data_IF_250329325143
#
_entry.id   IF_250329325143
#
_cell.length_a   1.000
_cell.length_b   1.000
_cell.length_c   1.000
_cell.angle_alpha   90.00
_cell.angle_beta   90.00
_cell.angle_gamma   90.00
#
_symmetry.space_group_name_H-M   'P 1'
#
loop_
_entity.id
_entity.type
_entity.pdbx_description
1 polymer ?
#
# COMPACT_ATOMS: atom_id res chain seq x y z
N UNK A 1 55.69 52.13 8.24
CA UNK A 1 55.20 53.28 9.04
C UNK A 1 53.67 54.29 7.98
N UNK A 2 52.86 53.61 8.95
CA UNK A 2 51.58 54.64 9.10
C UNK A 2 51.43 55.99 8.74
N UNK A 3 50.58 56.43 7.88
CA UNK A 3 48.87 56.23 8.62
C UNK A 3 48.09 57.23 8.00
N UNK A 4 46.75 56.75 7.39
CA UNK A 4 45.70 57.45 7.57
C UNK A 4 45.08 58.73 6.51
N UNK A 5 43.61 58.34 6.56
CA UNK A 5 41.98 59.14 6.48
C UNK A 5 42.07 59.98 5.07
N UNK A 6 41.27 60.29 4.15
CA UNK A 6 39.89 59.53 4.53
C UNK A 6 38.92 60.06 3.47
N UNK A 7 37.58 59.88 2.60
CA UNK A 7 36.75 60.78 2.03
C UNK A 7 35.23 60.10 2.03
N UNK A 8 33.77 60.55 3.01
CA UNK A 8 32.81 60.94 3.41
C UNK A 8 32.20 60.80 1.68
N UNK A 9 31.42 60.32 1.38
CA UNK A 9 30.08 60.89 0.24
C UNK A 9 29.15 60.25 0.58
N UNK A 10 27.99 61.28 0.85
CA UNK A 10 26.39 61.21 1.37
C UNK A 10 25.90 60.55 0.11
N UNK A 11 24.71 60.12 0.30
CA UNK A 11 23.92 59.53 -0.38
C UNK A 11 22.49 60.48 0.20
N UNK A 12 21.62 60.84 -0.73
CA UNK A 12 20.50 61.90 -0.85
C UNK A 12 18.90 61.44 -0.48
N UNK A 13 18.90 61.23 0.61
CA UNK A 13 17.48 60.76 0.55
C UNK A 13 16.00 61.08 -0.38
N UNK A 14 15.69 60.80 -1.42
CA UNK A 14 14.04 61.14 -1.64
C UNK A 14 13.57 59.87 -2.73
N UNK A 15 12.60 59.17 -1.63
CA UNK A 15 11.40 58.64 -2.48
C UNK A 15 11.47 57.65 -3.66
N UNK A 16 11.19 55.96 -3.01
CA UNK A 16 10.29 55.22 -3.52
C UNK A 16 9.51 54.51 -2.89
N UNK A 17 8.43 55.25 -3.24
CA UNK A 17 6.83 54.25 -2.59
C UNK A 17 6.38 53.60 -3.45
N UNK A 18 5.98 52.72 -2.99
CA UNK A 18 4.91 51.67 -3.58
C UNK A 18 5.56 50.09 -4.27
N UNK A 19 5.26 49.10 -4.46
CA UNK A 19 4.19 48.60 -3.42
C UNK A 19 4.54 46.75 -3.01
N UNK A 20 4.41 46.46 -1.83
CA UNK A 20 3.82 45.43 -1.40
C UNK A 20 3.06 44.38 -2.20
N UNK A 21 3.91 43.31 -2.91
CA UNK A 21 3.26 42.48 -3.88
C UNK A 21 3.94 41.11 -3.80
N UNK A 22 4.35 40.42 -3.08
CA UNK A 22 4.75 39.31 -3.70
C UNK A 22 4.94 37.75 -2.38
N UNK A 23 3.85 37.69 -1.81
CA UNK A 23 3.52 36.65 -0.84
C UNK A 23 3.93 35.42 -1.96
N UNK A 24 5.51 34.72 -1.64
CA UNK A 24 5.92 33.72 -2.31
C UNK A 24 4.72 32.69 -0.73
N UNK A 25 3.97 32.01 -1.98
CA UNK A 25 3.05 30.87 -1.24
C UNK A 25 3.66 29.71 -1.69
N UNK A 26 4.67 29.69 -0.38
CA UNK A 26 5.54 28.04 -0.43
C UNK A 26 4.06 27.44 0.12
N UNK A 27 4.73 26.34 -0.96
CA UNK A 27 3.80 25.16 -0.99
C UNK A 27 3.98 24.20 -0.05
N UNK A 28 3.48 24.33 0.95
CA UNK A 28 4.43 22.56 2.25
C UNK A 28 3.39 21.79 1.17
N UNK A 29 4.23 20.86 0.88
CA UNK A 29 3.94 19.55 -0.03
C UNK A 29 4.06 18.59 1.15
N UNK A 30 2.92 18.55 2.28
CA UNK A 30 2.22 17.57 3.39
C UNK A 30 2.97 16.13 2.30
N UNK A 31 4.12 15.67 3.06
CA UNK A 31 4.21 14.37 2.59
C UNK A 31 3.13 13.30 3.38
N UNK A 32 2.26 12.81 2.55
CA UNK A 32 0.94 11.99 3.04
C UNK A 32 1.89 10.63 3.17
N UNK A 33 2.43 10.48 4.53
CA UNK A 33 2.62 9.38 4.86
C UNK A 33 1.50 8.06 4.97
N UNK A 34 1.55 6.60 4.45
CA UNK A 34 0.93 5.68 4.15
C UNK A 34 0.79 5.62 5.60
N UNK A 35 -0.18 5.46 6.10
CA UNK A 35 -0.72 5.13 7.46
C UNK A 35 -1.72 3.74 7.69
N UNK A 36 -0.32 2.68 8.43
CA UNK A 36 -1.02 1.80 8.47
C UNK A 36 -2.51 1.67 9.45
N UNK A 37 -3.37 0.27 8.97
CA UNK A 37 -4.76 0.49 9.62
C UNK A 37 -4.52 -0.09 10.95
N UNK A 38 -3.46 0.03 11.56
CA UNK A 38 -3.37 -0.34 13.14
C UNK A 38 -4.28 -0.84 14.47
N UNK A 39 -5.45 -0.05 14.29
CA UNK A 39 -6.49 -0.71 15.15
C UNK A 39 -7.35 -1.00 14.83
N UNK A 40 -7.30 -1.91 13.26
CA UNK A 40 -8.41 -2.73 12.97
C UNK A 40 -7.37 -4.30 12.50
N UNK A 41 -6.14 -4.07 11.80
CA UNK A 41 -5.12 -5.04 11.41
C UNK A 41 -3.94 -4.50 11.38
N UNK A 42 -2.92 -5.28 11.67
CA UNK A 42 -1.32 -5.39 12.03
C UNK A 42 -0.46 -5.27 10.35
N UNK A 43 0.16 -4.66 10.39
CA UNK A 43 1.25 -4.61 9.38
C UNK A 43 2.51 -4.24 9.72
N UNK A 44 3.08 -5.25 10.63
CA UNK A 44 4.53 -5.43 10.89
C UNK A 44 5.66 -5.62 10.51
N UNK A 45 5.08 -6.77 9.42
CA UNK A 45 6.74 -7.15 8.70
C UNK A 45 6.50 -8.74 8.81
N UNK A 46 5.75 -9.46 9.68
CA UNK A 46 5.36 -11.00 10.29
C UNK A 46 4.23 -11.38 9.58
N UNK A 47 3.77 -12.66 9.63
CA UNK A 47 2.56 -13.36 10.22
C UNK A 47 1.78 -13.65 10.93
N UNK A 48 2.38 -13.45 12.40
CA UNK A 48 2.49 -14.30 13.36
C UNK A 48 1.31 -13.02 14.58
N UNK A 49 0.40 -13.25 15.20
CA UNK A 49 0.13 -12.45 15.82
C UNK A 49 0.73 -12.74 17.36
N UNK A 50 0.81 -11.33 17.37
CA UNK A 50 1.51 -10.15 18.63
C UNK A 50 0.83 -10.87 19.85
N UNK A 51 1.32 -11.47 20.79
CA UNK A 51 1.06 -11.72 22.24
C UNK A 51 0.30 -10.21 22.68
N UNK A 52 -0.53 -9.89 22.81
CA UNK A 52 -1.66 -8.84 24.10
C UNK A 52 -1.63 -7.27 22.93
N UNK A 53 -2.02 -7.98 21.53
CA UNK A 53 -2.11 -6.70 20.22
C UNK A 53 -3.94 -6.63 20.02
N UNK A 54 -4.24 -7.82 20.38
CA UNK A 54 -6.03 -7.68 20.33
C UNK A 54 -6.30 -7.77 19.00
N UNK A 55 -5.40 -7.12 17.78
CA UNK A 55 -5.67 -7.30 16.41
C UNK A 55 -5.02 -8.24 15.88
N UNK A 56 -5.50 -8.20 14.57
CA UNK A 56 -5.36 -9.88 13.60
C UNK A 56 -4.19 -9.53 12.95
N UNK A 57 -3.06 -10.62 12.65
CA UNK A 57 -2.22 -11.01 11.53
C UNK A 57 -2.55 -11.75 10.59
N UNK A 58 -1.55 -12.10 9.72
CA UNK A 58 -2.49 -12.79 8.37
C UNK A 58 -2.57 -14.47 8.99
N UNK A 59 -1.65 -14.96 9.79
CA UNK A 59 -2.37 -16.25 9.76
C UNK A 59 -3.40 -16.57 10.86
N UNK A 60 -3.99 -15.81 11.58
CA UNK A 60 -5.66 -15.46 11.97
C UNK A 60 -6.48 -15.31 10.28
N UNK A 61 -6.01 -14.35 9.62
CA UNK A 61 -6.93 -14.74 8.48
C UNK A 61 -6.93 -15.84 7.92
N UNK A 62 -5.87 -16.08 7.33
CA UNK A 62 -5.83 -17.27 6.00
C UNK A 62 -5.85 -18.46 6.53
N UNK A 63 -5.72 -19.11 7.70
CA UNK A 63 -6.29 -20.46 8.23
C UNK A 63 -5.30 -21.81 7.47
N UNK A 64 -5.69 -22.19 7.38
CA UNK A 64 -5.46 -23.40 6.88
C UNK A 64 -5.66 -23.19 5.04
N UNK A 65 -6.41 -22.31 4.58
CA UNK A 65 -6.68 -21.95 3.19
C UNK A 65 -7.29 -22.94 2.34
N UNK A 66 -7.70 -24.11 2.93
CA UNK A 66 -8.44 -25.07 2.57
C UNK A 66 -10.39 -24.67 1.99
N UNK A 67 -10.55 -23.68 1.75
CA UNK A 67 -11.43 -23.13 1.54
C UNK A 67 -11.68 -21.46 1.27
N UNK A 68 -12.05 -20.90 0.02
CA UNK A 68 -12.31 -19.67 -0.39
C UNK A 68 -12.86 -18.87 1.45
N UNK A 69 -11.55 -18.24 2.55
CA UNK A 69 -11.78 -18.04 3.15
C UNK A 69 -11.11 -18.41 4.24
N UNK A 70 -10.10 -19.11 4.44
CA UNK A 70 -9.19 -19.50 5.07
C UNK A 70 -9.65 -20.26 6.19
N UNK A 71 -10.36 -21.10 6.21
CA UNK A 71 -11.25 -22.56 7.22
C UNK A 71 -12.83 -21.68 7.01
N UNK A 72 -13.19 -22.10 8.15
CA UNK A 72 -14.68 -22.21 8.61
C UNK A 72 -15.32 -20.45 8.86
N UNK A 73 -16.21 -20.31 7.65
CA UNK A 73 -16.67 -19.18 7.59
C UNK A 73 -16.94 -18.32 8.64
N UNK A 74 -16.45 -17.25 8.98
CA UNK A 74 -17.05 -16.04 10.31
C UNK A 74 -16.03 -14.96 10.06
N UNK A 75 -16.07 -14.05 11.19
CA UNK A 75 -15.62 -12.75 11.39
C UNK A 75 -13.95 -13.15 11.98
N UNK A 76 -12.79 -14.01 11.61
CA UNK A 76 -11.97 -14.20 12.25
C UNK A 76 -10.96 -12.76 12.22
N UNK A 77 -10.43 -12.51 13.62
CA UNK A 77 -9.66 -11.42 13.78
C UNK A 77 -10.60 -9.91 13.68
N UNK A 78 -12.18 -10.17 13.56
CA UNK A 78 -12.64 -9.11 13.45
C UNK A 78 -13.07 -8.55 12.04
N UNK A 79 -13.00 -9.73 11.23
CA UNK A 79 -13.07 -9.53 9.76
C UNK A 79 -14.43 -9.15 9.53
N UNK A 80 -14.95 -8.17 8.38
CA UNK A 80 -16.40 -8.11 7.79
C UNK A 80 -16.26 -9.39 7.00
N UNK A 81 -15.45 -9.48 6.41
CA UNK A 81 -15.25 -10.62 5.02
C UNK A 81 -13.86 -10.42 4.75
N UNK A 82 -13.61 -12.01 4.56
CA UNK A 82 -12.04 -12.39 3.74
C UNK A 82 -12.20 -13.11 3.22
N UNK A 83 -10.89 -13.12 2.39
CA UNK A 83 -10.43 -14.65 1.37
C UNK A 83 -9.41 -15.10 1.46
N UNK A 84 -9.22 -16.26 1.11
CA UNK A 84 -7.74 -16.87 1.22
C UNK A 84 -7.88 -17.61 -0.58
N UNK A 85 -7.42 -17.69 -1.39
CA UNK A 85 -6.76 -18.35 -2.31
C UNK A 85 -5.22 -18.89 -2.57
N UNK A 86 -5.20 -20.19 -2.66
CA UNK A 86 -3.89 -21.00 -2.97
C UNK A 86 -3.75 -21.08 -4.48
N UNK A 87 -2.62 -20.81 -4.76
CA UNK A 87 -1.78 -20.88 -6.36
C UNK A 87 -2.22 -22.51 -6.58
N UNK A 88 -2.95 -22.49 -8.17
CA UNK A 88 -3.08 -23.60 -8.53
C UNK A 88 -1.06 -24.89 -8.75
N UNK A 89 -0.79 -25.51 -9.01
CA UNK A 89 -0.25 -26.58 -9.49
C UNK A 89 -0.41 -27.23 -10.86
N UNK A 90 0.84 -26.80 -11.52
CA UNK A 90 1.87 -25.83 -11.18
C UNK A 90 1.38 -24.18 -11.41
N UNK A 91 2.01 -23.25 -10.70
CA UNK A 91 1.56 -22.02 -10.61
C UNK A 91 1.45 -21.48 -12.33
N UNK A 92 0.10 -20.59 -12.16
CA UNK A 92 -0.30 -19.87 -13.04
C UNK A 92 1.13 -18.61 -13.68
N UNK A 93 1.40 -18.56 -14.93
CA UNK A 93 2.16 -17.10 -15.22
C UNK A 93 1.27 -16.13 -16.14
N UNK A 94 1.50 -15.34 -16.25
CA UNK A 94 1.12 -13.99 -17.04
C UNK A 94 2.17 -13.80 -18.07
N UNK A 95 1.84 -14.20 -19.88
CA UNK A 95 2.61 -14.26 -20.89
C UNK A 95 2.64 -13.53 -21.47
N UNK A 96 1.03 -12.70 -21.87
CA UNK A 96 0.87 -11.90 -23.06
C UNK A 96 -0.11 -11.35 -22.82
N UNK A 97 -0.82 -10.08 -23.75
CA UNK A 97 -2.37 -9.82 -23.73
C UNK A 97 -2.85 -8.54 -23.36
N UNK A 98 -1.65 -7.49 -23.13
CA UNK A 98 -1.39 -6.29 -22.98
C UNK A 98 -1.47 -6.34 -21.18
N UNK A 99 -0.70 -6.56 -20.53
CA UNK A 99 -0.20 -6.44 -19.40
C UNK A 99 -0.20 -5.20 -18.68
N UNK A 100 -0.65 -4.04 -19.48
CA UNK A 100 -0.89 -2.71 -18.96
C UNK A 100 -2.17 -2.69 -18.44
N UNK A 101 -1.81 -1.97 -17.53
CA UNK A 101 -3.34 -1.51 -16.32
C UNK A 101 -4.58 -1.21 -16.87
N UNK A 102 -4.95 -0.44 -17.61
CA UNK A 102 -6.29 -0.22 -18.44
C UNK A 102 -6.67 -1.42 -19.90
N UNK A 103 -6.41 -2.47 -19.22
CA UNK A 103 -6.73 -3.14 -20.73
C UNK A 103 -7.36 -4.41 -19.75
N UNK A 104 -8.55 -4.86 -20.56
CA UNK A 104 -9.69 -6.00 -19.87
C UNK A 104 -8.94 -6.81 -19.60
N UNK A 105 -9.76 -8.09 -18.41
CA UNK A 105 -8.91 -9.06 -18.02
C UNK A 105 -8.90 -9.89 -19.45
N UNK A 106 -10.46 -10.04 -19.93
CA UNK A 106 -10.20 -10.88 -21.07
C UNK A 106 -9.27 -10.76 -21.92
N UNK A 107 -8.05 -9.61 -22.19
CA UNK A 107 -7.25 -9.68 -22.86
C UNK A 107 -5.94 -10.38 -22.71
N UNK A 108 -6.21 -10.76 -21.03
CA UNK A 108 -5.05 -11.50 -20.69
C UNK A 108 -4.91 -12.44 -20.11
N UNK A 109 -3.53 -12.98 -21.11
CA UNK A 109 -2.96 -14.14 -21.46
C UNK A 109 -1.98 -15.12 -20.04
N UNK A 110 -2.11 -16.50 -19.91
CA UNK A 110 -1.87 -16.90 -18.50
C UNK A 110 -1.65 -17.87 -19.41
N UNK A 111 -0.78 -18.89 -18.79
CA UNK A 111 -0.29 -20.46 -19.08
C UNK A 111 0.63 -21.09 -17.44
N UNK A 112 0.14 -22.61 -17.55
CA UNK A 112 0.64 -22.79 -16.67
C UNK A 112 2.67 -22.92 -16.54
N UNK A 113 3.10 -22.54 -15.48
CA UNK A 113 4.60 -22.06 -15.08
C UNK A 113 5.42 -23.06 -15.89
N UNK A 114 6.40 -22.81 -16.51
CA UNK A 114 7.11 -23.75 -16.95
C UNK A 114 8.60 -23.40 -16.27
N UNK A 115 8.92 -22.18 -15.93
CA UNK A 115 10.48 -21.83 -15.60
C UNK A 115 9.98 -20.48 -14.27
N UNK A 116 10.09 -20.31 -13.28
CA UNK A 116 9.33 -18.99 -12.43
C UNK A 116 10.65 -19.05 -11.75
N UNK A 117 11.44 -17.84 -11.20
CA UNK A 117 11.73 -17.87 -10.01
C UNK A 117 11.08 -18.03 -8.96
N UNK A 118 11.63 -18.50 -7.63
CA UNK A 118 10.96 -19.06 -6.26
C UNK A 118 10.04 -17.69 -5.43
N UNK A 119 11.33 -16.83 -5.63
CA UNK A 119 11.05 -15.46 -5.43
C UNK A 119 9.29 -14.49 -5.90
N UNK A 120 9.17 -15.18 -7.29
CA UNK A 120 8.00 -14.39 -8.27
C UNK A 120 7.32 -15.50 -7.77
N UNK A 121 7.09 -16.92 -7.14
CA UNK A 121 5.77 -17.52 -7.20
C UNK A 121 5.12 -17.22 -5.99
N UNK A 122 4.37 -16.89 -5.97
CA UNK A 122 2.81 -16.29 -5.29
C UNK A 122 2.41 -18.08 -4.68
N UNK A 123 2.21 -18.44 -3.34
CA UNK A 123 1.72 -19.57 -3.30
C UNK A 123 0.54 -19.51 -2.59
N UNK A 124 0.22 -18.52 -2.26
CA UNK A 124 -1.52 -17.82 -1.69
C UNK A 124 -1.59 -16.63 -1.21
N UNK A 125 -2.90 -16.01 -1.95
CA UNK A 125 -3.33 -14.66 -1.96
C UNK A 125 -4.39 -14.42 -1.57
N UNK A 126 -4.25 -13.10 -0.33
CA UNK A 126 -5.40 -13.10 0.74
C UNK A 126 -5.95 -11.71 0.51
N UNK A 127 -7.38 -11.37 1.18
CA UNK A 127 -7.65 -10.08 1.52
C UNK A 127 -8.76 -10.50 2.43
N UNK A 128 -9.01 -9.34 3.49
CA UNK A 128 -9.71 -9.13 4.33
C UNK A 128 -10.50 -7.17 4.31
N UNK A 129 -11.98 -7.42 4.69
CA UNK A 129 -12.41 -6.00 4.78
C UNK A 129 -12.87 -5.68 6.30
N UNK A 130 -12.65 -4.46 6.70
CA UNK A 130 -13.05 -3.81 8.34
C UNK A 130 -13.68 -2.80 8.28
N UNK A 131 -14.13 -2.42 9.39
CA UNK A 131 -14.74 -1.21 9.21
C UNK A 131 -14.27 -0.31 10.80
N UNK A 132 -13.35 0.88 10.06
CA UNK A 132 -12.62 1.52 11.03
C UNK A 132 -12.98 1.75 12.44
N UNK A 133 -12.70 1.63 13.67
CA UNK A 133 -12.73 1.72 14.83
C UNK A 133 -12.43 3.06 15.19
N UNK A 134 -13.00 4.03 16.37
CA UNK A 134 -12.66 5.05 16.41
C UNK A 134 -11.38 4.90 17.10
N UNK A 135 -10.13 5.86 16.87
CA UNK A 135 -8.81 5.80 17.99
C UNK A 135 -7.69 5.28 16.69
N UNK A 136 -7.88 5.46 15.52
CA UNK A 136 -6.97 5.09 14.33
C UNK A 136 -6.46 6.61 14.14
N UNK A 137 -5.55 6.98 14.26
CA UNK A 137 -5.00 8.16 14.21
C UNK A 137 -5.05 8.34 12.77
N UNK A 138 -5.28 7.63 11.58
CA UNK A 138 -5.42 8.34 10.31
C UNK A 138 -6.86 7.66 9.70
N UNK A 139 -7.62 6.78 10.17
CA UNK A 139 -8.64 6.43 9.60
C UNK A 139 -9.85 6.85 10.27
N UNK A 140 -10.64 7.10 9.70
CA UNK A 140 -12.06 7.86 10.62
C UNK A 140 -12.62 6.77 11.22
N UNK A 141 -12.95 6.49 12.25
CA UNK A 141 -14.27 5.74 12.75
C UNK A 141 -15.32 5.45 11.25
N UNK A 142 -16.07 4.21 10.94
CA UNK A 142 -16.58 3.99 10.30
C UNK A 142 -16.45 4.16 8.71
N UNK A 143 -15.27 4.75 8.18
CA UNK A 143 -14.65 4.64 7.08
C UNK A 143 -14.14 2.68 6.56
N UNK A 144 -14.45 2.31 5.67
CA UNK A 144 -14.36 0.72 4.91
C UNK A 144 -12.71 0.41 4.99
N UNK A 145 -12.24 -0.48 5.49
CA UNK A 145 -10.52 -0.68 5.20
C UNK A 145 -10.17 -1.82 4.65
N UNK A 146 -9.61 -2.25 3.44
CA UNK A 146 -9.39 -3.32 3.01
C UNK A 146 -7.82 -3.58 2.93
N UNK A 147 -7.68 -4.46 3.18
CA UNK A 147 -6.10 -5.63 3.24
C UNK A 147 -5.90 -6.24 2.52
N UNK A 148 -5.36 -6.46 1.80
CA UNK A 148 -4.39 -7.74 0.65
C UNK A 148 -3.26 -8.18 0.92
N UNK A 149 -2.98 -8.90 0.90
CA UNK A 149 -1.55 -9.76 1.08
C UNK A 149 -1.48 -11.36 0.14
N UNK A 150 -0.07 -12.02 0.50
CA UNK A 150 -0.22 -12.79 -0.34
C UNK A 150 1.30 -13.95 0.12
N UNK A 151 1.52 -14.19 0.13
CA UNK A 151 2.84 -15.44 0.48
C UNK A 151 3.62 -15.44 -1.22
N UNK A 152 4.90 -15.49 -0.53
CA UNK A 152 5.63 -16.06 -1.75
C UNK A 152 6.50 -16.98 -1.29
N UNK A 153 6.86 -18.27 -2.79
CA UNK A 153 7.71 -19.78 -2.04
C UNK A 153 8.73 -19.49 -1.79
N UNK A 154 9.53 -18.00 -1.58
CA UNK A 154 11.05 -17.70 -1.57
C UNK A 154 11.26 -16.35 -1.09
N UNK A 155 12.45 -16.10 -0.07
CA UNK A 155 12.28 -14.85 0.48
C UNK A 155 13.86 -14.29 -0.53
N UNK A 156 14.39 -15.31 -1.45
CA UNK A 156 15.61 -14.80 -1.89
C UNK A 156 15.71 -14.14 -2.67
N UNK A 157 15.08 -12.54 -2.81
CA UNK A 157 15.42 -11.54 -3.34
C UNK A 157 14.01 -10.64 -3.62
N UNK A 158 14.09 -9.32 -4.81
CA UNK A 158 12.86 -8.41 -4.64
C UNK A 158 11.63 -9.04 -5.17
N UNK A 159 10.64 -8.66 -5.20
CA UNK A 159 9.66 -9.18 -6.11
C UNK A 159 8.65 -8.06 -5.55
N UNK A 160 7.51 -7.45 -7.10
CA UNK A 160 6.43 -6.71 -6.55
C UNK A 160 4.93 -7.37 -6.59
N UNK A 161 4.33 -7.35 -5.31
CA UNK A 161 2.88 -7.61 -5.55
C UNK A 161 1.87 -6.26 -6.66
N UNK A 162 0.83 -6.86 -6.89
CA UNK A 162 0.06 -5.86 -7.47
C UNK A 162 -1.83 -6.48 -7.19
N UNK A 163 -2.78 -5.62 -6.77
CA UNK A 163 -3.75 -5.64 -7.26
C UNK A 163 -4.48 -4.91 -7.81
N UNK A 164 -5.39 -5.31 -8.27
CA UNK A 164 -6.65 -4.86 -9.34
C UNK A 164 -8.13 -4.38 -8.56
N UNK A 165 -8.70 -3.29 -8.91
CA UNK A 165 -9.93 -3.28 -8.16
C UNK A 165 -10.67 -3.11 -9.50
N UNK A 166 -11.95 -3.67 -9.88
CA UNK A 166 -12.43 -3.64 -10.92
C UNK A 166 -14.14 -3.29 -10.60
N UNK A 167 -14.65 -2.40 -11.28
CA UNK A 167 -16.17 -2.25 -11.42
C UNK A 167 -16.98 -3.46 -11.30
N UNK A 168 -16.94 -4.29 -12.17
CA UNK A 168 -17.56 -5.30 -12.64
C UNK A 168 -17.59 -6.42 -11.90
N UNK A 169 -18.34 -7.59 -11.84
CA UNK A 169 -17.56 -8.66 -11.29
C UNK A 169 -16.90 -9.12 -12.11
N UNK A 170 -15.89 -10.36 -12.07
CA UNK A 170 -14.66 -10.74 -12.10
C UNK A 170 -14.92 -12.34 -12.18
N UNK A 171 -14.69 -12.75 -13.97
CA UNK A 171 -14.73 -14.36 -13.71
C UNK A 171 -13.61 -14.62 -14.21
N UNK A 172 -13.21 -16.14 -14.71
CA UNK A 172 -12.16 -16.68 -15.27
C UNK A 172 -11.89 -16.10 -16.65
N UNK A 173 -10.82 -15.86 -17.02
CA UNK A 173 -10.50 -15.85 -18.84
C UNK A 173 -10.74 -16.65 -19.11
#
# INVERSE_FOLDING_TARGET
MRTIYGLIRSFNSKRFLAPLGATAILATATVAWAVAPTTVYEIDGNVFDDPGNGIADWNTLNGDCSAPGGGSVGSAGGSNTRTCIASEDPPRIFTQGGSKDPLDISQWHWKAADTVPDKDTITHGYAASYTATPGAAAISSGNKVVVMGGDRFAVNGDANIGAWFFQQNISLN
#
